data_IF_312471977917
#
_entry.id   IF_312471977917
#
_cell.length_a   1.000
_cell.length_b   1.000
_cell.length_c   1.000
_cell.angle_alpha   90.00
_cell.angle_beta   90.00
_cell.angle_gamma   90.00
#
_symmetry.space_group_name_H-M   'P 1'
#
loop_
_entity.id
_entity.type
_entity.pdbx_description
1 polymer ?
#
# COMPACT_ATOMS: atom_id res chain seq x y z
N UNK A 1 24.48 14.58 8.33
CA UNK A 1 24.35 14.80 9.93
C UNK A 1 22.69 13.81 10.40
N UNK A 2 22.28 13.21 10.19
CA UNK A 2 22.33 12.12 11.29
C UNK A 2 23.01 10.54 10.69
N UNK A 3 23.87 10.29 10.92
CA UNK A 3 24.35 8.92 10.94
C UNK A 3 24.82 9.18 12.55
N UNK A 4 23.70 8.20 13.43
CA UNK A 4 24.60 7.58 15.10
C UNK A 4 23.13 6.96 15.56
N UNK A 5 23.66 5.90 15.99
CA UNK A 5 22.32 5.25 16.63
C UNK A 5 21.88 4.00 16.21
N UNK A 6 23.05 3.29 15.09
CA UNK A 6 22.44 1.97 15.40
C UNK A 6 23.54 0.67 15.68
N UNK A 7 24.13 0.88 16.90
CA UNK A 7 25.05 -0.17 17.35
C UNK A 7 24.89 0.19 18.98
N UNK A 8 23.62 -0.71 18.89
CA UNK A 8 23.56 -0.99 20.69
C UNK A 8 22.71 -2.74 20.68
N UNK A 9 22.49 -3.25 19.91
CA UNK A 9 21.52 -4.20 19.96
C UNK A 9 22.25 -5.68 19.13
N UNK A 10 23.06 -6.29 19.50
CA UNK A 10 23.88 -7.59 19.40
C UNK A 10 25.00 -7.89 20.56
N UNK A 11 24.17 -8.55 21.52
CA UNK A 11 25.23 -8.86 22.48
C UNK A 11 23.95 -10.03 23.00
N UNK A 12 24.30 -11.06 24.22
CA UNK A 12 23.84 -11.80 24.96
C UNK A 12 22.36 -12.46 24.85
N UNK A 13 22.31 -13.72 23.91
CA UNK A 13 21.53 -14.98 24.10
C UNK A 13 22.22 -15.23 25.17
N UNK A 14 22.39 -15.51 26.36
CA UNK A 14 22.74 -16.10 28.12
C UNK A 14 21.36 -16.35 28.72
N UNK A 15 20.94 -17.72 28.66
CA UNK A 15 19.95 -18.73 29.42
C UNK A 15 20.16 -18.42 30.84
N UNK A 16 19.46 -17.14 31.94
CA UNK A 16 19.36 -17.95 33.13
C UNK A 16 18.35 -17.44 34.00
N UNK A 17 17.80 -18.76 34.87
CA UNK A 17 16.18 -18.23 35.62
C UNK A 17 16.11 -17.55 36.19
N UNK A 18 14.59 -16.75 36.74
CA UNK A 18 14.37 -16.29 37.97
C UNK A 18 15.05 -15.29 38.55
N UNK A 19 15.09 -14.59 38.45
CA UNK A 19 14.90 -13.14 39.04
C UNK A 19 14.45 -12.11 38.66
N UNK A 20 13.36 -11.42 39.15
CA UNK A 20 12.45 -9.98 38.56
C UNK A 20 13.69 -8.70 39.39
N UNK A 21 14.73 -8.77 38.69
CA UNK A 21 15.64 -7.11 38.88
C UNK A 21 14.56 -6.16 38.63
N UNK A 22 13.98 -5.89 40.08
CA UNK A 22 13.21 -5.06 40.04
C UNK A 22 14.02 -3.19 39.53
N UNK A 23 14.05 -3.10 38.42
CA UNK A 23 14.26 -1.71 37.60
C UNK A 23 13.39 -0.41 38.24
N UNK A 24 13.92 0.17 39.07
CA UNK A 24 12.81 1.21 39.64
C UNK A 24 12.57 2.27 38.07
N UNK A 25 11.66 1.88 37.99
CA UNK A 25 10.83 2.98 36.61
C UNK A 25 11.00 3.73 36.68
N UNK A 26 10.88 5.07 35.49
CA UNK A 26 10.83 6.05 35.18
C UNK A 26 10.23 6.91 36.24
N UNK A 27 10.62 8.03 37.13
CA UNK A 27 9.66 8.66 37.70
C UNK A 27 9.44 10.16 36.54
N UNK A 28 8.12 10.34 36.31
CA UNK A 28 8.28 11.76 35.26
C UNK A 28 7.21 13.06 36.48
N UNK A 29 7.11 14.26 36.31
CA UNK A 29 6.13 14.97 36.71
C UNK A 29 5.22 14.81 35.90
N UNK A 30 3.69 14.52 37.32
CA UNK A 30 2.16 14.32 35.88
C UNK A 30 1.29 15.50 37.08
N UNK A 31 0.76 16.17 36.44
CA UNK A 31 0.00 17.24 36.71
C UNK A 31 -1.25 17.20 37.09
N UNK A 32 -1.87 15.96 36.86
CA UNK A 32 -2.96 15.14 37.07
C UNK A 32 -2.93 14.25 38.41
N UNK A 33 -2.14 14.57 39.23
CA UNK A 33 -1.53 12.69 40.10
C UNK A 33 -1.44 14.03 41.55
N UNK A 34 -2.77 14.56 41.87
CA UNK A 34 -2.11 15.13 43.24
C UNK A 34 -2.10 14.29 44.16
N UNK A 35 -2.42 13.25 44.13
CA UNK A 35 -2.88 12.27 45.53
C UNK A 35 -0.92 11.48 45.89
N UNK A 36 -0.47 11.48 44.65
CA UNK A 36 0.69 11.28 44.25
C UNK A 36 2.23 12.18 44.37
N UNK A 37 1.93 13.70 45.10
CA UNK A 37 2.81 14.63 44.78
C UNK A 37 3.17 14.87 43.29
N UNK A 38 2.02 14.86 42.61
CA UNK A 38 2.14 15.95 40.96
C UNK A 38 3.62 14.33 40.63
N UNK A 39 3.85 13.47 40.90
CA UNK A 39 4.18 12.34 40.38
C UNK A 39 3.80 11.31 39.98
N UNK A 40 4.28 10.73 38.53
CA UNK A 40 4.41 8.95 38.31
C UNK A 40 5.41 8.15 38.17
N UNK A 41 4.97 7.08 38.02
CA UNK A 41 6.15 6.10 37.35
C UNK A 41 5.61 5.25 36.21
N UNK A 42 6.46 5.06 35.51
CA UNK A 42 6.55 4.19 34.23
C UNK A 42 7.85 3.07 33.18
N UNK A 43 7.32 2.28 33.18
CA UNK A 43 8.23 1.57 32.13
C UNK A 43 8.55 1.98 30.62
N UNK A 44 7.76 3.19 30.91
CA UNK A 44 7.86 3.89 28.60
C UNK A 44 8.45 4.97 29.12
N UNK A 45 7.68 6.04 29.17
CA UNK A 45 8.60 7.88 29.00
C UNK A 45 7.71 8.74 29.37
N UNK A 46 8.17 9.73 29.80
CA UNK A 46 8.19 10.74 30.56
C UNK A 46 7.33 11.71 29.30
N UNK A 47 6.17 12.28 29.53
CA UNK A 47 6.00 13.75 28.44
C UNK A 47 5.06 14.75 28.59
N UNK A 48 5.36 15.61 27.78
CA UNK A 48 5.07 16.62 28.04
C UNK A 48 4.54 17.60 26.76
N UNK A 49 3.23 18.11 26.86
CA UNK A 49 2.58 18.77 25.90
C UNK A 49 2.28 20.74 26.27
N UNK A 50 2.50 21.24 25.42
CA UNK A 50 1.61 22.23 25.44
C UNK A 50 0.72 22.75 24.67
N UNK A 51 -0.76 22.78 24.42
CA UNK A 51 -1.58 23.43 23.77
C UNK A 51 -2.23 24.61 23.51
N UNK A 52 -2.93 25.09 22.59
CA UNK A 52 -3.36 26.21 22.49
C UNK A 52 -4.99 26.02 22.83
N UNK A 53 -5.59 26.37 24.20
CA UNK A 53 -7.10 26.20 23.95
C UNK A 53 -7.57 27.88 24.27
N UNK A 54 -8.45 28.43 23.64
CA UNK A 54 -9.14 29.13 23.36
C UNK A 54 -8.04 30.75 23.53
N UNK A 55 -7.20 30.91 22.53
CA UNK A 55 -6.35 31.50 22.90
C UNK A 55 -5.22 31.26 24.48
N UNK A 56 -5.52 30.64 24.99
CA UNK A 56 -4.00 30.34 26.52
C UNK A 56 -3.89 28.88 26.03
N UNK A 57 -2.52 29.02 26.29
CA UNK A 57 -1.34 28.18 26.30
C UNK A 57 -1.99 27.50 27.63
N UNK A 58 -2.01 25.95 27.73
CA UNK A 58 -2.40 25.06 28.55
C UNK A 58 -1.08 23.91 28.29
N UNK A 59 -0.92 23.61 29.78
CA UNK A 59 0.51 22.15 29.35
C UNK A 59 -0.27 21.43 30.46
N UNK A 60 0.26 20.13 29.76
CA UNK A 60 -0.36 18.78 30.48
C UNK A 60 1.48 17.99 30.60
N UNK A 61 1.54 16.88 31.54
CA UNK A 61 2.48 16.13 31.67
C UNK A 61 2.27 15.04 32.35
N UNK A 62 2.46 14.00 32.19
CA UNK A 62 2.39 12.87 32.84
C UNK A 62 3.06 11.35 32.23
N UNK A 63 2.86 10.78 32.82
CA UNK A 63 3.79 9.43 32.21
C UNK A 63 2.88 9.13 31.09
N UNK A 64 3.96 7.79 30.07
CA UNK A 64 3.37 7.09 29.23
C UNK A 64 3.78 5.41 29.06
N UNK A 65 3.42 4.70 28.78
CA UNK A 65 3.38 3.13 29.61
C UNK A 65 4.02 2.61 28.46
N UNK A 66 4.97 1.94 28.05
CA UNK A 66 5.33 1.06 27.10
C UNK A 66 4.38 0.76 26.06
N UNK A 67 3.22 -0.21 26.31
CA UNK A 67 1.98 -0.25 25.28
C UNK A 67 1.60 0.57 24.36
N UNK A 68 1.29 2.32 25.52
CA UNK A 68 1.02 3.11 24.55
C UNK A 68 2.10 3.52 23.80
N UNK A 69 3.01 3.62 24.10
CA UNK A 69 4.45 4.01 23.36
C UNK A 69 3.90 3.61 22.07
N UNK A 70 4.56 2.04 21.85
CA UNK A 70 3.67 1.10 20.62
C UNK A 70 2.50 0.97 20.19
N UNK A 71 1.52 2.31 20.57
CA UNK A 71 0.32 2.00 20.04
C UNK A 71 -0.08 3.16 19.56
N UNK A 72 1.01 4.20 19.00
CA UNK A 72 0.50 5.21 17.93
C UNK A 72 0.68 6.73 18.67
N UNK A 73 1.07 6.23 20.24
CA UNK A 73 1.48 7.77 20.71
C UNK A 73 3.17 8.47 19.49
N UNK A 74 3.29 8.86 18.91
CA UNK A 74 4.36 9.69 18.58
C UNK A 74 4.61 11.28 19.51
N UNK A 75 5.68 11.24 19.70
CA UNK A 75 5.80 12.93 20.61
C UNK A 75 6.06 13.45 19.48
N UNK A 76 5.13 14.08 18.37
CA UNK A 76 4.87 14.63 17.91
C UNK A 76 3.93 16.23 17.45
N UNK A 77 4.88 17.28 17.62
CA UNK A 77 4.24 18.83 17.66
C UNK A 77 3.33 19.09 16.71
N UNK A 78 2.52 19.40 16.97
CA UNK A 78 1.90 20.34 15.88
C UNK A 78 2.07 22.09 15.60
N UNK A 79 2.68 22.06 14.62
CA UNK A 79 2.96 23.65 14.44
C UNK A 79 2.01 24.58 15.24
N UNK A 80 1.94 25.73 16.10
CA UNK A 80 1.17 26.63 16.19
C UNK A 80 -0.01 26.19 17.23
N UNK A 81 -0.32 24.64 16.98
CA UNK A 81 -1.25 24.20 18.09
C UNK A 81 -0.59 23.72 19.30
N UNK A 82 0.18 22.42 18.85
CA UNK A 82 0.68 21.67 19.97
C UNK A 82 2.05 21.75 20.17
N UNK A 83 2.76 21.60 21.30
CA UNK A 83 4.21 21.23 20.90
C UNK A 83 4.10 19.92 22.01
N UNK A 84 4.88 19.57 21.59
CA UNK A 84 5.02 17.72 22.49
C UNK A 84 6.07 17.51 22.31
N UNK A 85 6.85 16.86 23.91
CA UNK A 85 8.27 16.04 24.60
C UNK A 85 8.14 14.92 24.72
N UNK A 86 8.87 14.29 24.55
CA UNK A 86 8.74 12.66 25.32
C UNK A 86 10.75 12.60 25.91
N UNK A 87 10.79 12.22 26.74
CA UNK A 87 11.90 11.96 27.38
C UNK A 87 12.02 11.20 28.47
N UNK A 88 13.71 10.31 28.55
CA UNK A 88 13.58 9.11 28.81
C UNK A 88 14.48 9.09 30.52
N UNK A 89 14.92 10.16 31.04
CA UNK A 89 15.17 10.21 32.37
C UNK A 89 14.71 10.56 33.41
N UNK A 90 14.54 10.76 34.67
CA UNK A 90 13.83 11.13 35.66
C UNK A 90 13.72 12.59 35.40
N UNK A 91 12.18 12.78 35.89
CA UNK A 91 11.83 14.15 35.48
C UNK A 91 11.91 14.93 34.81
N UNK A 92 12.51 14.84 33.59
CA UNK A 92 12.70 15.34 32.10
C UNK A 92 11.77 16.07 31.78
N UNK A 93 10.72 15.81 31.89
CA UNK A 93 9.15 16.57 31.33
C UNK A 93 9.02 18.16 32.42
N UNK A 94 9.81 18.29 33.15
CA UNK A 94 9.50 18.98 34.18
C UNK A 94 10.21 20.44 33.50
N UNK A 95 9.81 20.44 32.18
CA UNK A 95 10.26 22.04 31.64
C UNK A 95 9.22 22.59 31.04
N UNK A 96 9.81 23.94 31.02
CA UNK A 96 8.46 24.88 30.34
C UNK A 96 8.15 24.49 28.47
N UNK A 97 7.25 24.32 28.52
CA UNK A 97 6.92 24.05 26.66
C UNK A 97 6.37 25.65 26.60
N UNK A 98 6.23 26.24 25.28
CA UNK A 98 5.97 27.21 24.31
C UNK A 98 5.88 26.71 23.32
N UNK A 99 4.42 27.22 22.40
CA UNK A 99 4.14 27.54 20.75
C UNK A 99 5.49 28.04 20.06
N UNK A 100 5.83 27.60 19.13
CA UNK A 100 6.31 28.54 17.93
C UNK A 100 6.01 30.18 17.77
N UNK A 101 6.25 30.65 17.52
CA UNK A 101 5.93 32.15 17.31
C UNK A 101 5.85 32.04 15.25
N UNK A 102 5.00 32.40 14.91
CA UNK A 102 5.22 32.39 13.32
C UNK A 102 5.46 32.79 12.07
N UNK A 103 6.76 32.43 12.21
CA UNK A 103 7.69 33.44 10.45
C UNK A 103 7.08 32.61 9.25
N UNK A 104 5.93 32.07 8.97
CA UNK A 104 5.70 31.33 7.86
C UNK A 104 5.98 30.71 7.57
N UNK A 105 5.11 29.21 7.97
CA UNK A 105 5.96 28.19 7.73
C UNK A 105 4.30 26.93 7.19
N UNK A 106 4.70 26.53 6.00
CA UNK A 106 4.05 25.39 5.59
C UNK A 106 3.33 24.18 6.15
N UNK A 107 1.77 23.90 6.89
CA UNK A 107 1.83 22.73 7.34
C UNK A 107 1.79 21.74 6.77
N UNK A 108 2.71 20.18 6.82
CA UNK A 108 2.98 18.97 6.47
C UNK A 108 2.38 18.03 6.40
N UNK A 109 1.26 17.40 6.15
CA UNK A 109 0.35 16.25 6.13
C UNK A 109 1.30 14.97 6.14
N UNK A 110 1.12 13.82 6.58
CA UNK A 110 2.28 13.22 6.85
C UNK A 110 1.33 11.67 6.49
N UNK A 111 1.58 10.83 5.78
CA UNK A 111 1.06 9.22 5.66
C UNK A 111 2.13 8.43 5.53
N UNK A 112 2.39 7.79 7.20
CA UNK A 112 3.52 7.10 7.49
C UNK A 112 2.74 5.57 7.00
N UNK A 113 3.49 5.02 6.14
CA UNK A 113 3.42 3.19 6.12
C UNK A 113 5.01 2.56 6.15
N UNK A 114 4.33 0.85 6.09
CA UNK A 114 5.13 0.10 6.44
C UNK A 114 6.32 0.27 4.53
N UNK A 115 7.89 0.17 5.19
CA UNK A 115 8.59 0.37 3.71
C UNK A 115 8.84 -0.82 3.15
N UNK A 116 9.36 -0.99 1.61
CA UNK A 116 9.80 -2.35 1.04
C UNK A 116 10.69 -1.72 0.05
N UNK A 117 11.69 -2.68 0.53
CA UNK A 117 13.26 -1.86 -0.05
C UNK A 117 13.60 -2.54 -1.64
N UNK A 118 12.47 -3.44 -1.94
CA UNK A 118 12.18 -4.01 -3.48
C UNK A 118 11.70 -2.78 -4.25
N UNK A 119 10.92 -1.52 -3.46
CA UNK A 119 10.20 -0.64 -4.24
C UNK A 119 8.83 -1.10 -4.61
N UNK A 120 8.89 -0.44 -5.96
CA UNK A 120 7.56 -0.97 -6.62
C UNK A 120 8.22 -2.09 -8.04
N UNK A 121 6.95 -2.50 -8.09
CA UNK A 121 6.87 -3.85 -9.29
C UNK A 121 7.39 -3.29 -10.61
N UNK A 122 7.23 -2.23 -10.75
CA UNK A 122 8.01 -1.28 -11.89
C UNK A 122 9.34 -1.34 -11.77
N UNK A 123 9.70 -1.30 -10.55
CA UNK A 123 11.15 -0.97 -10.07
C UNK A 123 12.00 -2.28 -10.40
N UNK A 124 11.12 -3.33 -9.82
CA UNK A 124 11.56 -4.64 -9.31
C UNK A 124 11.78 -5.23 -10.79
N UNK A 125 10.64 -5.35 -11.82
CA UNK A 125 10.95 -6.14 -12.97
C UNK A 125 12.07 -5.29 -14.14
N UNK A 126 12.11 -4.07 -13.76
CA UNK A 126 13.50 -3.35 -14.75
C UNK A 126 14.54 -3.66 -14.28
N UNK A 127 14.66 -4.08 -12.69
CA UNK A 127 16.17 -4.55 -12.53
C UNK A 127 16.17 -6.13 -12.60
N UNK A 128 15.17 -6.65 -12.13
CA UNK A 128 15.13 -8.60 -12.19
C UNK A 128 14.36 -9.13 -13.47
N UNK A 129 14.95 -10.13 -13.52
CA UNK A 129 14.03 -11.35 -14.61
C UNK A 129 13.49 -12.25 -13.31
N UNK A 130 12.17 -12.75 -13.80
CA UNK A 130 11.99 -13.80 -12.40
C UNK A 130 11.70 -14.96 -12.68
N UNK A 131 11.48 -16.22 -11.97
CA UNK A 131 11.71 -17.51 -12.43
C UNK A 131 10.04 -17.88 -13.05
N UNK A 132 9.98 -18.82 -13.44
CA UNK A 132 8.26 -19.05 -13.56
C UNK A 132 7.40 -18.63 -12.47
N UNK A 133 8.12 -19.77 -10.98
CA UNK A 133 7.15 -19.60 -9.80
C UNK A 133 7.71 -18.25 -9.22
N UNK A 134 8.31 -17.49 -9.34
CA UNK A 134 8.12 -15.81 -8.82
C UNK A 134 7.28 -15.35 -9.80
N UNK A 135 7.60 -15.51 -11.35
CA UNK A 135 5.98 -14.79 -12.22
C UNK A 135 5.03 -15.40 -11.25
N UNK A 136 4.74 -16.34 -10.67
CA UNK A 136 3.13 -17.20 -10.46
C UNK A 136 3.09 -16.39 -9.00
N UNK A 137 4.02 -16.13 -7.96
CA UNK A 137 4.14 -15.47 -6.77
C UNK A 137 3.57 -14.04 -6.60
N UNK A 138 4.52 -13.29 -7.78
CA UNK A 138 4.11 -11.75 -7.63
C UNK A 138 2.66 -11.81 -8.65
N UNK A 139 2.37 -12.86 -9.19
CA UNK A 139 0.71 -12.75 -9.80
C UNK A 139 -0.15 -13.15 -8.95
N UNK A 140 0.15 -14.07 -8.35
CA UNK A 140 -1.07 -14.88 -7.25
C UNK A 140 -1.09 -13.88 -5.36
N UNK A 141 0.12 -13.23 -5.41
CA UNK A 141 0.06 -12.15 -4.20
C UNK A 141 -0.89 -10.71 -4.93
N UNK A 142 -0.88 -9.92 -6.04
CA UNK A 142 -1.16 -9.22 -6.50
C UNK A 142 -3.07 -9.35 -6.80
N UNK A 143 -3.18 -10.63 -7.34
CA UNK A 143 -4.72 -11.04 -7.55
C UNK A 143 -5.52 -11.26 -6.12
N UNK A 144 -4.14 -11.56 -5.26
CA UNK A 144 -4.65 -12.04 -3.68
C UNK A 144 -5.37 -10.56 -3.22
N UNK A 145 -4.28 -9.72 -3.37
CA UNK A 145 -4.33 -8.40 -3.03
C UNK A 145 -6.06 -7.76 -3.43
N UNK A 146 -5.91 -7.81 -4.76
CA UNK A 146 -7.08 -7.14 -5.37
C UNK A 146 -8.05 -7.71 -4.97
N UNK A 147 -8.50 -8.65 -5.23
CA UNK A 147 -9.61 -9.50 -4.56
C UNK A 147 -10.15 -9.20 -3.37
N UNK A 148 -8.92 -9.01 -2.32
CA UNK A 148 -9.66 -8.94 -0.60
C UNK A 148 -10.38 -6.71 -1.07
N UNK A 149 -9.94 -5.95 -1.81
CA UNK A 149 -10.02 -5.01 -1.97
C UNK A 149 -11.28 -4.87 -2.14
N UNK A 150 -11.82 -5.75 -3.20
CA UNK A 150 -12.83 -6.04 -4.46
C UNK A 150 -13.84 -6.60 -3.52
N UNK A 151 -13.61 -7.32 -2.50
CA UNK A 151 -14.43 -7.94 -1.57
C UNK A 151 -15.13 -7.48 -0.48
N UNK A 152 -16.50 -7.56 -0.05
CA UNK A 152 -17.50 -6.79 0.51
C UNK A 152 -16.97 -8.21 2.10
N UNK A 153 -16.88 -7.72 3.22
CA UNK A 153 -16.87 -8.27 4.21
C UNK A 153 -17.86 -8.01 5.02
N UNK A 154 -18.91 -8.70 5.76
CA UNK A 154 -20.01 -8.15 6.01
C UNK A 154 -19.73 -8.00 7.88
N UNK A 155 -20.11 -7.92 8.97
CA UNK A 155 -20.08 -8.15 10.19
C UNK A 155 -19.74 -6.61 10.73
N UNK A 156 -19.87 -6.95 12.19
CA UNK A 156 -19.73 -5.70 12.79
C UNK A 156 -18.30 -5.10 12.54
N UNK A 157 -17.03 -5.33 12.34
CA UNK A 157 -16.11 -4.92 11.85
C UNK A 157 -16.13 -5.58 10.08
N UNK A 158 -17.03 -4.75 9.61
CA UNK A 158 -16.86 -5.04 8.11
C UNK A 158 -16.29 -4.31 7.74
N UNK A 159 -15.99 -4.63 6.17
CA UNK A 159 -15.07 -4.46 5.00
C UNK A 159 -15.92 -3.98 4.10
N UNK A 160 -16.09 -2.22 3.72
CA UNK A 160 -16.77 -1.80 1.95
C UNK A 160 -16.10 -2.87 1.13
N UNK A 161 -16.80 -2.86 -0.03
CA UNK A 161 -15.85 -3.18 -1.77
C UNK A 161 -15.28 -2.02 -1.55
N UNK A 162 -14.30 -2.10 -2.20
CA UNK A 162 -13.50 -1.03 -2.37
C UNK A 162 -12.84 -1.57 -4.41
N UNK A 163 -12.67 -0.63 -4.95
CA UNK A 163 -11.97 -0.39 -6.52
C UNK A 163 -11.17 0.29 -6.37
N UNK A 164 -9.93 0.31 -7.01
CA UNK A 164 -8.47 0.96 -7.12
C UNK A 164 -8.19 1.93 -7.57
N UNK A 165 -9.09 2.13 -9.20
CA UNK A 165 -9.05 2.85 -9.92
C UNK A 165 -7.78 3.42 -10.72
N UNK A 166 -6.40 3.46 -10.01
CA UNK A 166 -4.81 3.67 -10.67
C UNK A 166 -3.95 2.27 -10.10
N UNK A 167 -4.45 1.14 -10.57
CA UNK A 167 -3.66 0.10 -10.54
C UNK A 167 -3.08 -0.27 -11.36
N UNK A 168 -1.61 0.21 -11.51
CA UNK A 168 -0.44 -0.19 -12.53
C UNK A 168 0.68 -0.73 -11.43
N UNK A 169 1.78 -1.40 -12.51
CA UNK A 169 2.92 -1.82 -11.65
C UNK A 169 3.54 -0.89 -10.72
N UNK A 170 4.05 0.85 -10.96
CA UNK A 170 3.97 1.63 -9.86
C UNK A 170 3.15 1.63 -8.74
N UNK A 171 2.32 1.35 -8.76
CA UNK A 171 1.25 1.23 -7.36
C UNK A 171 1.41 -0.03 -6.92
N UNK A 172 2.11 -0.96 -7.06
CA UNK A 172 2.65 -2.07 -6.58
C UNK A 172 3.78 -2.04 -5.82
N UNK A 173 4.03 -2.61 -5.15
CA UNK A 173 5.52 -3.15 -4.58
C UNK A 173 5.66 -4.04 -3.84
N UNK A 174 6.78 -4.17 -3.96
CA UNK A 174 7.24 -6.11 -4.01
C UNK A 174 8.05 -5.84 -2.38
N UNK A 175 7.46 -6.98 -1.71
CA UNK A 175 8.12 -7.70 -0.06
C UNK A 175 9.30 -8.52 -0.38
N UNK A 176 9.68 -7.99 0.56
CA UNK A 176 11.38 -8.94 1.06
C UNK A 176 11.10 -10.73 0.36
N UNK A 177 10.13 -11.11 0.59
CA UNK A 177 9.65 -12.21 0.78
C UNK A 177 8.93 -12.67 -1.11
N UNK A 178 9.42 -11.52 -1.98
CA UNK A 178 8.81 -11.60 -3.43
C UNK A 178 7.36 -11.51 -3.36
N UNK A 179 6.26 -11.40 -2.65
CA UNK A 179 5.17 -11.17 -2.91
C UNK A 179 4.73 -9.90 -3.01
N UNK A 180 3.38 -9.37 -3.72
CA UNK A 180 3.18 -7.65 -3.76
C UNK A 180 2.48 -7.61 -2.86
N UNK A 181 2.16 -6.04 -2.44
CA UNK A 181 1.44 -5.46 -2.05
C UNK A 181 1.16 -4.32 -2.73
N UNK A 182 -0.47 -4.16 -2.91
CA UNK A 182 -0.96 -3.16 -3.62
C UNK A 182 -0.95 -1.46 -2.35
N UNK A 183 -0.46 -0.77 -3.13
CA UNK A 183 -0.32 0.69 -2.63
C UNK A 183 -1.02 1.65 -3.73
N UNK A 184 -1.24 3.17 -2.74
CA UNK A 184 -1.63 4.04 -3.14
C UNK A 184 -3.40 4.08 -3.58
N UNK A 185 -3.74 4.10 -2.48
CA UNK A 185 -5.19 3.86 -2.69
C UNK A 185 -5.84 5.49 -2.45
N UNK A 186 -5.38 6.73 -3.15
CA UNK A 186 -5.79 7.77 -2.99
C UNK A 186 -7.03 8.52 -3.92
N UNK A 187 -6.91 7.22 -4.96
CA UNK A 187 -7.95 7.40 -5.75
C UNK A 187 -9.19 6.63 -5.79
N UNK A 188 -9.01 6.12 -4.87
CA UNK A 188 -10.33 4.28 -4.55
C UNK A 188 -11.27 5.16 -4.14
N UNK A 189 -12.47 4.43 -4.76
CA UNK A 189 -14.02 4.35 -4.18
C UNK A 189 -14.28 3.15 -3.38
N UNK A 190 -15.05 3.65 -2.76
CA UNK A 190 -15.69 2.50 -1.52
C UNK A 190 -17.47 2.31 -2.16
N UNK A 191 -17.64 1.14 -1.62
CA UNK A 191 -19.51 0.84 -2.32
C UNK A 191 -19.69 0.78 -0.44
N UNK A 192 -20.77 1.46 -0.73
CA UNK A 192 -22.05 1.59 1.24
C UNK A 192 -22.92 -0.03 0.00
N UNK A 193 -23.14 -1.08 0.57
CA UNK A 193 -23.90 -1.79 0.23
C UNK A 193 -25.41 -1.33 1.04
N UNK A 194 -25.31 -0.83 2.19
CA UNK A 194 -26.94 -0.67 2.82
C UNK A 194 -27.64 0.78 2.00
N UNK A 195 -26.95 1.67 1.48
CA UNK A 195 -27.40 2.37 0.27
C UNK A 195 -27.16 2.56 -0.78
N UNK A 196 -26.92 1.47 -1.00
CA UNK A 196 -26.31 1.12 -2.71
C UNK A 196 -25.90 2.46 -3.48
N UNK A 197 -24.56 2.60 -2.79
CA UNK A 197 -24.16 4.08 -3.16
C UNK A 197 -22.68 4.13 -2.99
N UNK A 198 -22.00 4.95 -3.83
CA UNK A 198 -20.77 4.45 -4.01
C UNK A 198 -20.17 5.96 -4.03
N UNK A 199 -19.19 6.30 -3.02
CA UNK A 199 -17.89 7.19 -2.71
C UNK A 199 -17.45 7.88 -3.83
N UNK A 200 -18.07 8.81 -4.77
CA UNK A 200 -17.91 9.19 -5.66
C UNK A 200 -17.24 10.56 -6.26
N UNK A 201 -15.76 10.85 -6.30
CA UNK A 201 -15.48 12.26 -6.44
C UNK A 201 -16.03 13.22 -7.55
N UNK A 202 -15.87 14.44 -7.79
CA UNK A 202 -16.41 15.00 -8.88
C UNK A 202 -16.30 14.71 -10.63
N UNK A 203 -14.84 13.98 -10.42
CA UNK A 203 -14.03 13.68 -11.61
C UNK A 203 -13.88 12.33 -11.68
N UNK A 204 -14.46 11.84 -13.07
CA UNK A 204 -14.04 10.57 -12.79
C UNK A 204 -13.10 9.47 -14.07
N UNK A 205 -12.70 10.45 -14.85
CA UNK A 205 -11.23 10.43 -15.59
C UNK A 205 -10.21 10.65 -14.76
N UNK A 206 -9.52 9.58 -13.42
CA UNK A 206 -9.36 9.58 -12.96
C UNK A 206 -7.86 8.75 -13.19
N UNK A 207 -6.79 8.41 -12.97
CA UNK A 207 -5.78 7.52 -12.67
C UNK A 207 -4.85 7.63 -14.05
N UNK A 208 -3.85 6.64 -14.30
CA UNK A 208 -2.59 6.84 -15.26
C UNK A 208 -3.49 6.26 -16.77
N UNK A 209 -3.13 7.31 -17.77
CA UNK A 209 -3.99 7.19 -18.98
C UNK A 209 -3.40 5.86 -19.96
N UNK A 210 -2.41 5.50 -19.48
CA UNK A 210 -1.86 4.24 -20.47
C UNK A 210 -2.79 2.51 -20.00
N UNK A 211 -3.18 2.78 -18.72
CA UNK A 211 -3.90 1.66 -18.05
C UNK A 211 -5.45 1.80 -17.80
N UNK A 212 -5.75 2.79 -19.03
CA UNK A 212 -7.69 3.15 -18.76
C UNK A 212 -8.09 2.21 -19.15
N UNK A 213 -8.77 1.49 -18.58
CA UNK A 213 -9.91 0.46 -19.80
C UNK A 213 -10.47 1.42 -20.60
N UNK A 214 -11.37 0.92 -21.80
CA UNK A 214 -11.73 1.42 -22.72
C UNK A 214 -13.29 2.07 -22.53
N UNK A 215 -13.99 1.71 -21.54
CA UNK A 215 -15.21 2.16 -21.37
C UNK A 215 -14.72 3.77 -20.10
N UNK A 216 -13.51 3.76 -19.41
CA UNK A 216 -13.14 5.23 -19.27
C UNK A 216 -12.64 5.87 -20.17
N UNK A 217 -11.59 5.22 -21.08
CA UNK A 217 -11.08 6.16 -22.37
C UNK A 217 -12.03 6.76 -23.70
N UNK A 218 -13.47 5.91 -23.71
CA UNK A 218 -14.84 6.11 -24.66
C UNK A 218 -16.11 7.23 -23.82
N UNK A 219 -15.26 7.77 -22.30
CA UNK A 219 -16.32 8.33 -21.50
C UNK A 219 -17.92 7.31 -21.56
N UNK A 220 -17.45 6.17 -21.76
CA UNK A 220 -19.07 5.31 -21.71
C UNK A 220 -19.61 4.47 -20.34
N UNK A 221 -18.48 4.76 -19.41
CA UNK A 221 -18.45 3.47 -17.86
C UNK A 221 -19.14 4.04 -16.93
N UNK A 222 -20.53 3.54 -17.20
CA UNK A 222 -21.56 3.94 -15.94
C UNK A 222 -21.12 3.82 -14.24
N UNK A 223 -20.70 4.93 -13.93
CA UNK A 223 -20.48 5.24 -12.66
C UNK A 223 -21.45 5.02 -11.80
N UNK A 224 -22.33 5.07 -12.25
CA UNK A 224 -23.49 4.44 -10.83
C UNK A 224 -23.66 2.96 -10.18
N UNK A 225 -22.88 1.72 -11.20
CA UNK A 225 -22.51 0.72 -10.79
C UNK A 225 -21.17 0.28 -10.07
N UNK A 226 -21.06 0.21 -9.33
CA UNK A 226 -20.06 0.19 -8.26
C UNK A 226 -18.86 -1.39 -9.12
N UNK A 227 -19.68 -2.36 -9.73
CA UNK A 227 -18.99 -3.24 -10.72
C UNK A 227 -18.27 -3.01 -11.72
N UNK A 228 -18.92 -1.63 -12.33
CA UNK A 228 -17.47 -0.79 -13.65
C UNK A 228 -16.29 -0.87 -12.38
N UNK A 229 -16.63 0.03 -11.85
CA UNK A 229 -14.80 0.13 -11.38
C UNK A 229 -13.97 -1.32 -11.42
N UNK A 230 -14.87 -2.19 -10.73
CA UNK A 230 -13.80 -3.67 -10.37
C UNK A 230 -13.30 -3.67 -12.13
N UNK A 231 -14.44 -3.91 -12.77
CA UNK A 231 -14.20 -3.95 -14.13
C UNK A 231 -13.00 -3.58 -14.64
N UNK A 232 -13.07 -2.87 -14.72
CA UNK A 232 -11.94 -1.58 -14.97
C UNK A 232 -10.53 -2.00 -14.18
N UNK A 233 -10.23 -1.94 -12.83
CA UNK A 233 -9.31 -2.24 -12.28
C UNK A 233 -9.02 -3.89 -12.91
N UNK A 234 -9.70 -4.50 -13.11
CA UNK A 234 -9.29 -6.10 -13.49
C UNK A 234 -8.52 -5.89 -14.94
N UNK A 235 -8.99 -4.74 -15.85
CA UNK A 235 -8.34 -4.46 -17.40
C UNK A 235 -7.09 -3.87 -17.00
N UNK A 236 -6.80 -3.22 -16.17
CA UNK A 236 -5.66 -2.43 -15.51
C UNK A 236 -4.61 -3.67 -15.11
N UNK A 237 -4.83 -4.86 -14.28
CA UNK A 237 -4.18 -5.76 -13.90
C UNK A 237 -3.76 -6.45 -14.52
N UNK A 238 -4.79 -6.85 -15.90
CA UNK A 238 -3.95 -7.93 -17.27
C UNK A 238 -2.98 -6.87 -17.77
N UNK A 239 -2.71 -5.85 -17.63
CA UNK A 239 -1.86 -5.02 -18.21
C UNK A 239 -0.58 -5.55 -17.44
N UNK A 240 -0.75 -5.09 -16.34
CA UNK A 240 0.61 -5.62 -15.20
C UNK A 240 0.60 -6.97 -15.19
N UNK A 241 -0.06 -7.78 -15.55
CA UNK A 241 0.48 -9.60 -15.88
C UNK A 241 1.88 -9.53 -17.24
N UNK A 242 0.87 -8.55 -18.13
CA UNK A 242 1.68 -8.62 -19.24
C UNK A 242 3.30 -7.98 -18.56
N UNK A 243 3.42 -7.07 -17.96
CA UNK A 243 4.84 -6.66 -17.58
C UNK A 243 5.46 -7.79 -16.67
N UNK A 244 4.60 -8.40 -15.89
CA UNK A 244 5.69 -9.32 -15.14
C UNK A 244 5.71 -10.77 -16.33
N UNK A 245 5.06 -11.13 -16.96
CA UNK A 245 5.03 -12.63 -18.08
C UNK A 245 6.27 -12.15 -18.79
N UNK A 246 6.37 -10.95 -19.21
CA UNK A 246 8.14 -10.46 -20.28
C UNK A 246 9.03 -10.81 -19.65
N UNK A 247 9.11 -10.34 -18.18
CA UNK A 247 10.60 -11.05 -17.33
C UNK A 247 10.50 -12.08 -16.89
N UNK A 248 9.44 -13.19 -16.79
CA UNK A 248 9.71 -14.69 -16.70
C UNK A 248 10.60 -14.81 -18.18
N UNK A 249 12.15 -15.99 -17.11
CA UNK A 249 12.85 -16.22 -17.89
C UNK A 249 12.74 -18.14 -17.94
N UNK A 250 12.67 -18.29 -19.50
CA UNK A 250 12.86 -19.85 -19.59
C UNK A 250 13.65 -20.13 -20.54
N UNK A 251 14.53 -21.02 -19.86
CA UNK A 251 15.83 -21.76 -20.57
C UNK A 251 16.88 -20.30 -20.53
N UNK A 252 16.88 -18.99 -20.18
CA UNK A 252 17.76 -18.24 -20.12
C UNK A 252 17.28 -17.09 -21.22
N UNK A 253 16.18 -17.10 -21.90
CA UNK A 253 15.45 -16.28 -22.65
C UNK A 253 14.62 -16.13 -22.20
N UNK A 254 14.17 -14.08 -22.06
CA UNK A 254 13.14 -13.43 -21.61
C UNK A 254 13.70 -11.91 -22.65
N UNK A 255 12.89 -11.15 -22.34
CA UNK A 255 12.07 -10.22 -22.90
C UNK A 255 12.69 -9.00 -22.00
N UNK A 256 13.11 -7.87 -23.14
CA UNK A 256 13.34 -7.03 -22.16
C UNK A 256 12.11 -5.85 -21.40
N UNK A 257 12.27 -4.89 -20.36
CA UNK A 257 11.16 -4.71 -19.12
C UNK A 257 10.89 -3.81 -20.24
N UNK A 258 9.72 -3.58 -20.41
CA UNK A 258 8.73 -2.50 -21.67
C UNK A 258 7.36 -2.04 -20.52
N UNK A 259 6.77 -1.34 -20.82
CA UNK A 259 5.52 -0.74 -20.31
C UNK A 259 4.45 -1.03 -21.32
N UNK A 260 3.33 -1.63 -20.86
CA UNK A 260 2.41 -1.94 -22.35
C UNK A 260 1.76 -0.95 -23.00
N UNK A 261 1.63 -1.36 -24.22
CA UNK A 261 1.78 -0.18 -25.56
C UNK A 261 2.77 0.62 -26.07
N UNK A 262 3.96 0.17 -24.89
CA UNK A 262 5.54 0.91 -25.60
C UNK A 262 5.60 1.12 -27.17
N UNK A 263 4.83 0.26 -27.58
CA UNK A 263 5.26 0.23 -29.37
C UNK A 263 4.34 0.99 -29.82
N UNK A 264 3.26 1.21 -29.42
CA UNK A 264 2.31 1.86 -30.23
C UNK A 264 1.69 3.49 -30.09
N UNK A 265 2.09 3.91 -28.40
CA UNK A 265 1.78 5.16 -27.72
C UNK A 265 3.24 5.64 -27.47
N UNK A 266 3.49 6.84 -27.54
CA UNK A 266 4.40 7.94 -27.02
C UNK A 266 4.79 7.14 -25.05
N UNK A 267 5.81 7.49 -24.73
CA UNK A 267 6.10 7.34 -23.03
C UNK A 267 4.79 7.92 -22.06
N UNK A 268 4.25 9.35 -22.47
CA UNK A 268 3.39 9.88 -21.97
C UNK A 268 2.49 10.06 -22.62
N UNK A 269 1.17 8.79 -22.74
CA UNK A 269 0.10 9.15 -23.94
C UNK A 269 -0.73 9.96 -23.52
N UNK A 270 -1.11 10.76 -24.36
CA UNK A 270 -2.69 11.10 -24.13
C UNK A 270 -3.93 10.46 -24.10
N UNK A 271 -4.70 11.24 -23.61
CA UNK A 271 -6.33 10.08 -23.50
C UNK A 271 -6.38 9.94 -25.43
N UNK A 272 -6.17 10.44 -25.69
CA UNK A 272 -6.41 10.27 -27.16
C UNK A 272 -5.89 9.10 -27.75
N UNK A 273 -4.92 9.47 -27.80
CA UNK A 273 -3.55 8.41 -28.23
C UNK A 273 -4.26 7.01 -27.17
N UNK A 274 -4.78 6.73 -26.44
CA UNK A 274 -4.78 5.33 -25.91
C UNK A 274 -6.17 5.39 -26.33
N UNK A 275 -7.39 6.12 -26.63
CA UNK A 275 -8.56 6.10 -27.33
C UNK A 275 -8.22 5.64 -28.63
N UNK A 276 -7.76 5.96 -29.29
CA UNK A 276 -7.06 5.68 -30.90
C UNK A 276 -6.82 4.07 -30.99
N UNK A 277 -5.74 4.07 -29.50
CA UNK A 277 -4.89 2.61 -29.60
C UNK A 277 -6.24 1.59 -29.16
N UNK A 278 -6.85 1.79 -28.15
CA UNK A 278 -7.30 0.88 -27.51
C UNK A 278 -8.98 0.42 -27.72
N UNK A 279 -9.14 1.79 -28.09
CA UNK A 279 -10.90 1.72 -28.24
C UNK A 279 -11.12 1.52 -30.07
N UNK A 280 -10.55 2.28 -30.77
CA UNK A 280 -10.90 2.33 -32.20
C UNK A 280 -10.26 1.26 -32.96
N UNK A 281 -8.85 1.05 -32.99
CA UNK A 281 -7.88 0.46 -33.70
C UNK A 281 -8.13 -1.58 -32.55
N UNK A 282 -8.54 -1.35 -31.31
CA UNK A 282 -8.92 -2.68 -30.78
C UNK A 282 -7.52 -3.45 -30.17
N UNK A 283 -6.71 -2.61 -30.39
CA UNK A 283 -5.37 -2.96 -29.91
C UNK A 283 -5.08 -3.10 -28.73
N UNK A 284 -4.23 -4.74 -28.29
CA UNK A 284 -3.62 -4.87 -27.17
C UNK A 284 -2.39 -4.95 -26.87
N UNK A 285 -1.27 -5.50 -25.49
CA UNK A 285 -0.13 -5.48 -25.53
C UNK A 285 -0.17 -7.12 -26.41
N UNK A 286 1.11 -6.89 -26.89
CA UNK A 286 1.31 -8.97 -28.21
C UNK A 286 1.99 -9.89 -26.87
N UNK A 287 1.30 -10.93 -27.11
CA UNK A 287 1.78 -11.68 -26.71
C UNK A 287 2.30 -12.90 -27.05
N UNK A 288 3.94 -13.17 -26.56
CA UNK A 288 4.73 -13.51 -27.79
C UNK A 288 4.35 -15.23 -28.02
N UNK A 289 4.34 -15.36 -29.34
CA UNK A 289 4.39 -17.44 -29.27
C UNK A 289 5.11 -17.83 -28.86
N UNK A 290 5.75 -17.66 -28.15
CA UNK A 290 7.31 -18.46 -27.26
C UNK A 290 6.28 -18.62 -25.77
N UNK A 291 5.27 -17.95 -25.51
CA UNK A 291 4.79 -18.04 -24.35
C UNK A 291 4.21 -19.33 -23.94
N UNK A 292 3.57 -19.87 -25.32
CA UNK A 292 3.03 -20.93 -25.47
C UNK A 292 3.79 -22.33 -25.56
N UNK A 293 5.19 -22.15 -25.09
CA UNK A 293 6.00 -23.64 -24.93
C UNK A 293 5.91 -23.67 -23.19
N UNK A 294 5.24 -22.74 -22.51
CA UNK A 294 5.29 -23.06 -21.12
C UNK A 294 3.96 -22.79 -20.62
N UNK A 295 4.03 -23.84 -19.65
CA UNK A 295 1.70 -23.69 -19.55
C UNK A 295 1.78 -23.03 -18.38
N UNK A 296 2.66 -22.45 -17.38
CA UNK A 296 1.96 -21.29 -16.80
C UNK A 296 2.13 -20.18 -17.58
N UNK A 297 3.22 -19.62 -18.39
CA UNK A 297 3.06 -18.49 -19.48
C UNK A 297 1.56 -18.56 -20.20
N UNK A 298 1.19 -19.84 -21.16
CA UNK A 298 0.31 -19.74 -21.08
C UNK A 298 -1.56 -19.56 -20.62
N UNK A 299 -1.14 -19.79 -19.91
CA UNK A 299 -2.37 -19.75 -18.46
C UNK A 299 -2.60 -18.21 -18.58
N UNK A 300 -1.19 -17.55 -18.08
CA UNK A 300 -1.40 -16.22 -18.17
C UNK A 300 -1.39 -15.43 -18.97
N UNK A 301 -0.97 -15.98 -20.19
CA UNK A 301 -1.70 -14.92 -21.45
C UNK A 301 -3.18 -15.57 -21.89
N UNK A 302 -3.65 -16.50 -21.20
CA UNK A 302 -4.97 -16.39 -21.44
C UNK A 302 -5.64 -15.50 -20.35
N UNK A 303 -5.21 -15.73 -19.49
CA UNK A 303 -6.01 -14.84 -18.23
C UNK A 303 -5.64 -13.25 -18.80
N UNK A 304 -4.70 -12.77 -19.08
CA UNK A 304 -4.21 -11.20 -20.03
C UNK A 304 -5.69 -11.21 -20.99
N UNK A 305 -5.81 -12.07 -22.10
CA UNK A 305 -6.80 -11.89 -23.19
C UNK A 305 -8.28 -11.92 -22.47
N UNK A 306 -8.58 -12.40 -21.65
CA UNK A 306 -9.39 -12.98 -20.97
C UNK A 306 -10.24 -11.22 -19.58
N UNK A 307 -9.02 -10.95 -19.47
CA UNK A 307 -9.23 -9.29 -18.71
C UNK A 307 -9.27 -8.03 -19.38
N UNK A 308 -9.08 -8.20 -21.16
CA UNK A 308 -8.55 -6.96 -21.77
C UNK A 308 -9.67 -6.82 -22.90
N UNK A 309 -10.65 -7.80 -22.55
CA UNK A 309 -12.30 -7.76 -23.34
C UNK A 309 -12.85 -5.94 -23.06
N UNK A 310 -13.08 -5.82 -24.65
CA UNK A 310 -14.02 -4.41 -24.52
C UNK A 310 -15.04 -4.22 -23.54
N UNK A 311 -15.71 -5.42 -23.62
CA UNK A 311 -17.08 -5.49 -22.77
C UNK A 311 -16.45 -5.70 -21.04
N UNK A 312 -16.39 -5.05 -20.23
CA UNK A 312 -16.17 -5.32 -18.77
C UNK A 312 -17.10 -6.04 -17.98
N UNK A 313 -17.89 -6.70 -18.16
CA UNK A 313 -19.19 -7.56 -17.99
C UNK A 313 -18.27 -8.81 -17.99
N UNK A 314 -17.66 -9.34 -19.33
CA UNK A 314 -17.06 -10.35 -19.99
C UNK A 314 -15.44 -10.68 -18.73
N UNK A 315 -15.44 -9.49 -17.97
CA UNK A 315 -13.51 -9.79 -17.95
C UNK A 315 -14.00 -10.79 -16.45
N UNK A 316 -12.55 -11.31 -15.81
CA UNK A 316 -12.56 -12.25 -15.09
C UNK A 316 -12.88 -11.55 -13.83
N UNK A 317 -13.24 -12.08 -12.75
CA UNK A 317 -12.96 -11.55 -11.28
C UNK A 317 -11.55 -11.75 -10.44
N UNK A 318 -11.37 -10.80 -9.86
CA UNK A 318 -9.92 -10.76 -8.98
C UNK A 318 -10.28 -12.41 -8.48
N UNK A 319 -11.14 -12.87 -7.53
CA UNK A 319 -10.74 -14.17 -7.03
C UNK A 319 -11.03 -15.58 -8.09
N UNK A 320 -11.56 -15.10 -9.43
CA UNK A 320 -11.56 -15.94 -10.26
C UNK A 320 -9.58 -16.43 -10.66
N UNK A 321 -9.59 -15.14 -10.92
CA UNK A 321 -7.88 -15.07 -11.42
C UNK A 321 -7.12 -15.41 -10.14
N UNK A 322 -7.18 -15.21 -8.95
CA UNK A 322 -6.51 -16.13 -8.12
C UNK A 322 -6.63 -17.31 -7.67
N UNK A 323 -7.80 -18.34 -8.02
CA UNK A 323 -8.21 -18.87 -7.86
C UNK A 323 -7.36 -20.02 -9.30
N UNK A 324 -7.41 -19.61 -10.11
CA UNK A 324 -6.88 -20.37 -11.55
C UNK A 324 -5.35 -19.96 -11.10
N UNK A 325 -4.16 -19.06 -10.37
CA UNK A 325 -2.96 -18.95 -10.62
C UNK A 325 -2.76 -19.94 -9.12
N UNK A 326 -3.30 -20.25 -8.27
CA UNK A 326 -3.36 -20.77 -7.19
C UNK A 326 -3.40 -22.62 -7.57
N UNK A 327 -3.93 -22.80 -8.42
CA UNK A 327 -4.08 -24.12 -9.53
C UNK A 327 -2.84 -24.39 -9.87
N UNK A 328 -1.99 -23.27 -10.86
CA UNK A 328 -0.57 -23.35 -11.61
C UNK A 328 0.31 -23.57 -10.44
N UNK A 329 -0.06 -22.93 -9.02
CA UNK A 329 1.61 -23.43 -7.88
C UNK A 329 1.48 -25.47 -7.09
N UNK A 330 -0.07 -25.82 -7.48
CA UNK A 330 -0.40 -26.87 -6.97
C UNK A 330 0.23 -28.13 -8.33
N UNK A 331 0.32 -27.74 -9.21
CA UNK A 331 0.66 -28.81 -10.13
C UNK A 331 2.54 -28.65 -10.67
N UNK A 332 2.96 -27.49 -9.86
CA UNK A 332 4.36 -27.72 -9.91
C UNK A 332 4.98 -28.41 -8.76
N UNK A 333 4.27 -27.92 -7.92
CA UNK A 333 4.73 -28.71 -6.30
C UNK A 333 4.14 -30.53 -6.54
N UNK A 334 3.23 -31.19 -7.34
CA UNK A 334 3.29 -32.38 -8.00
C UNK A 334 4.22 -32.81 -8.93
N UNK A 335 5.25 -32.09 -9.67
CA UNK A 335 6.20 -32.36 -10.23
C UNK A 335 7.77 -32.50 -9.72
N UNK A 336 7.78 -31.98 -8.86
CA UNK A 336 9.18 -31.65 -7.96
C UNK A 336 9.75 -32.96 -7.43
#
# INVERSE_FOLDING_TARGET
MVRFLCSALKSDLIFLSSAKKYFPGLKCVCQLCEHTNFTCQTEGACWASVMLTNGKEEVIKSCVSLPELNAQVFCHSSKNVTKTECCYTDFCNNITLRLPIDNGTWTQLWLVSEYHEQGSLFDYLNRNTVTVDGMIKLALSTASGLAHLHMEIVGTQGKPAIAHRDLKSKNILVKKNETCAIADLGLAVKHDSLLNTIDIPQNPRVGTKRYMAPEILDDVMNMNIFESFKRADIYSLGLVYWEIARRCSIGGITEEYQLPYYDVVPSDPSIEDMRRVVCEQKLRPNIPNQWQSCEALRVMGRIMRECWYANGAARLTALRIKKTISQLCVQEDSKA
#
